data_IF_532248741901
#
_entry.id   IF_532248741901
#
_cell.length_a   1.000
_cell.length_b   1.000
_cell.length_c   1.000
_cell.angle_alpha   90.00
_cell.angle_beta   90.00
_cell.angle_gamma   90.00
#
_symmetry.space_group_name_H-M   'P 1'
#
loop_
_entity.id
_entity.type
_entity.pdbx_description
1 polymer ?
#
# COMPACT_ATOMS: atom_id res chain seq x y z
N UNK A 1 67.77 -18.76 9.94
CA UNK A 1 67.08 -19.54 9.09
C UNK A 1 65.31 -20.56 9.72
N UNK A 2 65.78 -21.38 10.94
CA UNK A 2 64.44 -21.53 11.61
C UNK A 2 63.36 -20.70 12.08
N UNK A 3 63.96 -19.46 12.56
CA UNK A 3 62.30 -18.44 12.91
C UNK A 3 61.99 -17.82 11.82
N UNK A 4 62.49 -17.85 10.51
CA UNK A 4 61.76 -17.45 9.61
C UNK A 4 60.69 -18.40 9.05
N UNK A 5 61.16 -19.64 8.73
CA UNK A 5 59.92 -20.69 8.44
C UNK A 5 59.17 -20.52 9.40
N UNK A 6 59.00 -20.31 10.79
CA UNK A 6 58.24 -20.07 11.92
C UNK A 6 57.56 -19.29 11.44
N UNK A 7 57.76 -17.84 10.96
CA UNK A 7 57.22 -16.75 10.62
C UNK A 7 56.33 -16.58 9.13
N UNK A 8 56.94 -17.40 8.06
CA UNK A 8 56.07 -17.53 7.16
C UNK A 8 54.99 -19.20 7.09
N UNK A 9 55.42 -19.57 8.41
CA UNK A 9 54.03 -20.60 8.98
C UNK A 9 52.89 -19.90 9.79
N UNK A 10 53.39 -19.07 10.32
CA UNK A 10 52.22 -18.18 11.22
C UNK A 10 51.37 -17.06 10.26
N UNK A 11 52.04 -16.87 9.21
CA UNK A 11 51.51 -15.40 8.41
C UNK A 11 50.72 -16.66 7.15
N UNK A 12 51.72 -17.74 6.65
CA UNK A 12 50.33 -17.96 6.24
C UNK A 12 49.40 -18.85 6.18
N UNK A 13 49.30 -19.16 7.86
CA UNK A 13 47.86 -19.91 8.54
C UNK A 13 46.56 -18.81 9.05
N UNK A 14 46.77 -17.55 8.15
CA UNK A 14 45.81 -16.97 8.90
C UNK A 14 44.99 -16.55 7.44
N UNK A 15 44.23 -16.86 7.09
CA UNK A 15 43.14 -16.94 6.05
C UNK A 15 42.66 -15.65 6.37
N UNK A 16 43.42 -14.35 5.53
CA UNK A 16 43.25 -13.06 5.93
C UNK A 16 41.94 -12.90 4.58
N UNK A 17 40.61 -12.82 5.47
CA UNK A 17 39.41 -12.76 4.61
C UNK A 17 39.47 -11.08 4.48
N UNK A 18 39.90 -10.68 3.23
CA UNK A 18 39.83 -9.15 3.00
C UNK A 18 38.14 -9.08 2.39
N UNK A 19 37.52 -8.22 2.80
CA UNK A 19 36.59 -7.98 2.91
C UNK A 19 36.08 -7.07 1.07
N UNK A 20 36.14 -8.44 0.41
CA UNK A 20 36.32 -7.27 -1.25
C UNK A 20 34.13 -7.38 -1.45
N UNK A 21 34.00 -6.46 -1.87
CA UNK A 21 32.76 -6.56 -2.47
C UNK A 21 32.82 -7.70 -3.52
N UNK A 22 31.50 -8.41 -2.91
CA UNK A 22 30.73 -9.77 -3.96
C UNK A 22 29.38 -9.42 -4.79
N UNK A 23 29.53 -9.22 -6.03
CA UNK A 23 27.97 -9.03 -6.45
C UNK A 23 27.41 -10.09 -6.03
N UNK A 24 25.92 -9.94 -5.50
CA UNK A 24 25.23 -10.31 -5.65
C UNK A 24 23.15 -10.34 -6.00
N UNK A 25 22.32 -11.10 -5.69
CA UNK A 25 20.93 -10.89 -5.34
C UNK A 25 20.81 -9.65 -6.11
N UNK A 26 20.04 -8.34 -5.90
CA UNK A 26 19.66 -7.39 -7.20
C UNK A 26 20.77 -6.78 -8.24
N UNK A 27 22.00 -7.12 -7.87
CA UNK A 27 23.67 -6.18 -8.23
C UNK A 27 23.82 -6.70 -9.10
N UNK A 28 22.95 -8.24 -9.61
CA UNK A 28 23.65 -8.98 -10.82
C UNK A 28 22.13 -9.35 -11.75
N UNK A 29 21.21 -8.76 -11.17
CA UNK A 29 19.83 -9.13 -11.45
C UNK A 29 20.03 -8.18 -13.30
N UNK A 30 19.55 -9.28 -13.96
CA UNK A 30 19.20 -8.85 -15.01
C UNK A 30 17.88 -8.38 -15.34
N UNK A 31 17.71 -7.01 -15.78
CA UNK A 31 16.13 -6.45 -16.20
C UNK A 31 16.22 -5.62 -17.44
N UNK A 32 15.15 -6.15 -18.01
CA UNK A 32 15.78 -5.61 -19.49
C UNK A 32 13.90 -4.71 -19.28
N UNK A 33 13.11 -5.23 -19.27
CA UNK A 33 11.56 -4.94 -19.54
C UNK A 33 11.54 -4.13 -18.24
N UNK A 34 11.86 -2.65 -18.53
CA UNK A 34 11.71 -1.07 -17.81
C UNK A 34 10.20 -1.68 -17.25
N UNK A 35 10.32 -1.08 -15.93
CA UNK A 35 8.44 -1.25 -15.61
C UNK A 35 7.97 0.41 -15.55
N UNK A 36 8.58 1.64 -16.02
CA UNK A 36 8.66 2.37 -15.78
C UNK A 36 7.70 2.80 -17.21
N UNK A 37 8.10 1.94 -18.60
CA UNK A 37 7.67 2.35 -19.55
C UNK A 37 5.87 1.80 -19.77
N UNK A 38 5.23 1.17 -19.07
CA UNK A 38 4.26 0.93 -19.02
C UNK A 38 3.09 1.75 -18.24
N UNK A 39 2.96 2.36 -17.76
CA UNK A 39 2.58 3.74 -17.06
C UNK A 39 1.47 3.52 -15.61
N UNK A 40 2.32 1.61 -15.32
CA UNK A 40 1.26 1.35 -13.92
C UNK A 40 1.88 2.68 -12.61
N UNK A 41 1.42 3.79 -12.87
CA UNK A 41 2.45 4.36 -11.79
C UNK A 41 1.71 4.30 -10.31
N UNK A 42 0.47 4.13 -10.11
CA UNK A 42 0.02 3.63 -8.88
C UNK A 42 0.17 2.41 -8.25
N UNK A 43 1.21 1.23 -8.90
CA UNK A 43 1.85 0.55 -8.35
C UNK A 43 3.20 0.42 -8.47
N UNK A 44 3.89 1.29 -9.08
CA UNK A 44 4.90 1.84 -9.03
C UNK A 44 6.34 1.45 -7.50
N UNK A 45 5.83 1.53 -6.07
CA UNK A 45 6.16 0.89 -4.94
C UNK A 45 6.40 -0.61 -4.80
N UNK A 46 5.36 -1.27 -6.05
CA UNK A 46 5.35 -2.78 -6.39
C UNK A 46 5.89 -3.35 -7.16
N UNK A 47 7.19 -2.65 -7.81
CA UNK A 47 8.02 -2.88 -8.97
C UNK A 47 8.96 -4.55 -8.37
N UNK A 48 8.60 -5.18 -9.28
CA UNK A 48 10.06 -6.44 -9.60
C UNK A 48 11.52 -5.93 -8.76
N UNK A 49 11.38 -6.21 -6.99
CA UNK A 49 12.77 -6.30 -6.28
C UNK A 49 12.28 -7.06 -5.59
N UNK A 50 13.49 -8.17 -4.85
CA UNK A 50 13.59 -8.98 -4.38
C UNK A 50 14.44 -8.31 -2.59
N UNK A 51 14.69 -7.16 -2.64
CA UNK A 51 15.14 -7.08 -1.27
C UNK A 51 13.97 -6.46 -0.25
N UNK A 52 13.22 -5.14 -1.16
CA UNK A 52 12.52 -4.43 -0.40
C UNK A 52 11.61 -3.63 -1.19
N UNK A 53 10.28 -3.43 -1.02
CA UNK A 53 9.47 -2.23 -1.91
C UNK A 53 9.13 -0.97 -0.97
N UNK A 54 9.97 -0.05 -1.88
CA UNK A 54 9.42 1.58 -1.07
C UNK A 54 8.55 2.17 -1.57
N UNK A 55 8.29 3.11 -0.68
CA UNK A 55 7.19 4.26 -0.67
C UNK A 55 7.40 5.11 -2.19
N UNK A 56 6.55 5.34 -2.99
CA UNK A 56 6.70 6.53 -4.03
C UNK A 56 6.38 7.35 -3.71
N UNK A 57 6.59 8.43 -3.69
CA UNK A 57 5.77 10.12 -3.27
C UNK A 57 5.63 10.40 -4.78
N UNK A 58 6.14 9.56 -5.63
CA UNK A 58 5.32 10.67 -7.02
C UNK A 58 4.89 9.39 -8.39
N UNK A 59 4.46 8.55 -7.33
CA UNK A 59 3.51 7.37 -7.53
C UNK A 59 2.21 7.92 -8.37
N UNK A 60 1.54 9.11 -8.16
CA UNK A 60 0.24 9.78 -8.70
C UNK A 60 0.63 10.60 -9.53
N UNK A 61 0.05 10.26 -11.05
CA UNK A 61 0.29 11.04 -12.00
C UNK A 61 -0.35 12.49 -11.95
N UNK A 62 0.25 14.08 -12.83
CA UNK A 62 -0.13 15.31 -13.01
C UNK A 62 -1.51 15.44 -13.02
N UNK A 63 -2.04 14.34 -13.91
CA UNK A 63 -3.65 14.42 -14.04
C UNK A 63 -4.88 13.26 -13.16
N UNK A 64 -3.90 12.80 -12.22
CA UNK A 64 -4.39 11.69 -11.37
C UNK A 64 -5.41 12.44 -10.52
N UNK A 65 -7.04 12.14 -10.67
CA UNK A 65 -7.79 12.62 -9.60
C UNK A 65 -7.63 11.81 -8.28
N UNK A 66 -7.80 12.06 -7.64
CA UNK A 66 -7.89 11.34 -6.06
C UNK A 66 -9.60 11.14 -5.87
N UNK A 67 -10.08 9.71 -5.72
CA UNK A 67 -11.19 9.43 -5.37
C UNK A 67 -11.96 10.15 -4.08
N UNK A 68 -11.09 10.80 -3.65
CA UNK A 68 -12.05 11.95 -2.39
C UNK A 68 -12.22 13.20 -3.13
N UNK A 69 -11.50 13.74 -3.98
CA UNK A 69 -11.69 14.86 -4.81
C UNK A 69 -12.90 14.80 -5.50
N UNK A 70 -12.81 13.45 -6.57
CA UNK A 70 -13.87 12.96 -7.36
C UNK A 70 -15.33 13.43 -6.58
N UNK A 71 -15.53 12.49 -5.42
CA UNK A 71 -16.24 12.86 -4.77
C UNK A 71 -16.74 13.96 -4.59
N UNK A 72 -16.53 15.06 -4.55
CA UNK A 72 -16.15 16.60 -3.66
C UNK A 72 -16.80 17.16 -4.99
N UNK A 73 -15.64 16.80 -6.12
CA UNK A 73 -16.78 16.84 -7.39
C UNK A 73 -17.64 16.56 -7.76
N UNK A 74 -18.33 16.03 -7.75
CA UNK A 74 -19.92 15.01 -7.79
C UNK A 74 -20.78 15.41 -6.67
N UNK A 75 -20.29 16.08 -5.36
CA UNK A 75 -20.73 16.81 -4.76
C UNK A 75 -21.05 18.24 -5.40
N UNK A 76 -20.45 18.72 -6.21
CA UNK A 76 -20.57 20.35 -6.36
C UNK A 76 -21.02 20.03 -7.76
N UNK A 77 -21.62 18.77 -7.70
CA UNK A 77 -22.21 18.75 -9.57
C UNK A 77 -21.67 18.76 -10.37
N UNK A 78 -20.22 19.03 -10.37
CA UNK A 78 -18.86 19.55 -11.54
C UNK A 78 -19.28 21.30 -12.23
N UNK A 79 -20.33 21.68 -10.89
CA UNK A 79 -19.98 23.15 -11.16
C UNK A 79 -18.42 24.07 -10.52
N UNK A 80 -17.26 23.37 -10.66
CA UNK A 80 -16.93 23.96 -9.76
C UNK A 80 -15.58 22.89 -10.76
N UNK A 81 -14.21 23.82 -10.44
CA UNK A 81 -13.09 22.83 -11.44
C UNK A 81 -12.40 22.14 -10.01
N UNK A 82 -11.64 20.76 -10.85
CA UNK A 82 -10.84 20.10 -10.14
C UNK A 82 -10.01 20.72 -8.97
N UNK A 83 -8.71 21.78 -9.58
CA UNK A 83 -7.87 22.22 -8.93
C UNK A 83 -8.45 23.10 -7.78
N UNK A 84 -9.90 23.86 -7.85
CA UNK A 84 -10.62 24.69 -6.40
C UNK A 84 -10.80 23.19 -5.83
N UNK A 85 -11.55 22.13 -5.98
CA UNK A 85 -11.82 21.16 -5.18
C UNK A 85 -10.28 20.51 -4.36
N UNK A 86 -9.37 20.72 -4.93
CA UNK A 86 -8.62 20.01 -4.31
C UNK A 86 -7.54 21.26 -3.42
N UNK A 87 -7.83 22.09 -3.68
CA UNK A 87 -7.13 22.86 -3.12
C UNK A 87 -7.95 23.49 -1.89
N UNK A 88 -9.06 23.05 -1.85
CA UNK A 88 -10.47 24.01 -0.38
C UNK A 88 -9.96 22.33 -0.04
N UNK A 89 -9.91 21.42 -0.15
CA UNK A 89 -9.80 20.13 0.81
C UNK A 89 -8.43 20.17 1.20
N UNK A 90 -7.21 20.15 0.46
CA UNK A 90 -5.96 19.89 0.80
C UNK A 90 -4.97 21.19 1.67
N UNK A 91 -5.32 22.04 0.52
CA UNK A 91 -4.12 23.00 1.22
C UNK A 91 -5.05 24.75 2.08
N UNK A 92 -6.46 25.10 1.75
CA UNK A 92 -6.86 25.56 2.30
C UNK A 92 -6.78 25.56 3.72
N UNK A 93 -6.91 26.41 4.80
CA UNK A 93 -6.87 26.81 6.41
C UNK A 93 -8.45 26.53 6.86
N UNK A 94 -8.45 26.26 8.17
CA UNK A 94 -9.73 26.49 8.53
C UNK A 94 -10.17 27.87 8.42
N UNK A 95 -9.40 29.17 8.73
CA UNK A 95 -10.18 30.51 8.49
C UNK A 95 -9.83 31.46 7.15
N UNK A 96 -9.60 30.12 5.79
CA UNK A 96 -10.04 30.98 4.63
C UNK A 96 -11.02 29.88 3.56
N UNK A 97 -11.70 29.89 4.62
CA UNK A 97 -13.40 28.90 4.76
C UNK A 97 -14.08 29.89 4.86
N UNK A 98 -14.23 30.85 4.36
CA UNK A 98 -14.87 32.04 4.24
C UNK A 98 -15.73 32.48 3.47
N UNK A 99 -16.91 33.61 3.22
CA UNK A 99 -17.41 33.94 1.98
C UNK A 99 -16.50 34.61 1.35
N UNK A 100 -15.86 35.30 1.74
CA UNK A 100 -14.34 36.36 0.75
C UNK A 100 -13.22 35.46 0.23
N UNK A 101 -13.42 34.33 0.33
CA UNK A 101 -12.59 32.83 -0.58
C UNK A 101 -12.43 33.35 -1.54
N UNK A 102 -11.57 33.36 -2.44
CA UNK A 102 -11.36 33.27 -3.29
C UNK A 102 -11.45 31.53 -4.64
N UNK A 103 -11.38 30.60 -3.44
CA UNK A 103 -11.83 29.08 -4.32
C UNK A 103 -13.19 29.02 -5.03
N UNK A 104 -12.91 28.38 -6.04
CA UNK A 104 -14.57 28.62 -6.46
C UNK A 104 -15.75 27.59 -5.46
N UNK A 105 -14.58 26.27 -5.17
CA UNK A 105 -15.54 25.44 -4.06
C UNK A 105 -16.30 26.24 -3.01
N UNK A 106 -15.44 26.79 -2.67
CA UNK A 106 -16.30 27.76 -1.00
C UNK A 106 -16.83 28.89 -1.08
N UNK A 107 -16.80 28.97 -2.69
CA UNK A 107 -17.60 30.40 -3.23
C UNK A 107 -19.07 29.80 -3.93
N UNK A 108 -19.02 28.61 -4.68
CA UNK A 108 -20.17 27.97 -4.49
C UNK A 108 -20.68 27.19 -3.64
N UNK A 109 -19.96 26.70 -1.95
CA UNK A 109 -21.02 26.48 -1.49
C UNK A 109 -21.45 27.45 -0.42
N UNK A 110 -21.12 28.76 -0.69
CA UNK A 110 -21.74 29.74 -0.05
C UNK A 110 -22.78 30.51 -0.64
N UNK A 111 -22.77 30.08 -2.37
CA UNK A 111 -24.10 30.54 -2.95
C UNK A 111 -24.99 29.87 -2.56
N UNK A 112 -24.70 28.37 -2.88
CA UNK A 112 -25.92 27.19 -2.84
C UNK A 112 -26.22 27.49 -1.01
N UNK A 113 -25.92 27.99 -0.30
CA UNK A 113 -26.43 28.20 1.21
C UNK A 113 -26.13 26.76 1.88
N UNK A 114 -24.92 26.33 1.32
CA UNK A 114 -25.02 24.81 2.06
C UNK A 114 -23.74 24.64 3.45
N UNK A 115 -24.06 25.23 4.37
CA UNK A 115 -23.65 25.42 5.47
C UNK A 115 -23.36 24.07 6.24
N UNK A 116 -23.74 22.71 5.98
CA UNK A 116 -23.38 21.59 6.27
C UNK A 116 -21.96 21.19 5.87
N UNK A 117 -22.01 21.81 4.20
CA UNK A 117 -20.76 21.25 3.86
C UNK A 117 -19.29 22.18 4.38
N UNK A 118 -19.64 23.54 4.45
CA UNK A 118 -18.94 24.77 5.13
C UNK A 118 -18.76 24.71 6.56
N UNK A 119 -19.26 24.08 7.53
CA UNK A 119 -19.14 23.45 8.36
C UNK A 119 -17.84 22.12 8.31
N UNK A 120 -18.21 21.32 7.66
CA UNK A 120 -17.67 19.94 7.54
C UNK A 120 -16.33 20.21 7.26
N UNK A 121 -15.83 21.15 6.46
CA UNK A 121 -14.41 21.61 5.24
C UNK A 121 -14.26 22.34 6.90
N UNK A 122 -14.38 23.08 7.77
CA UNK A 122 -14.01 23.53 8.73
C UNK A 122 -13.53 22.90 9.80
N UNK A 123 -14.64 21.97 10.20
CA UNK A 123 -14.57 20.85 11.65
C UNK A 123 -12.97 19.81 10.59
N UNK A 124 -12.76 19.52 9.76
CA UNK A 124 -11.77 18.50 9.12
C UNK A 124 -10.71 18.97 9.00
N UNK A 125 -10.38 20.76 9.15
CA UNK A 125 -8.86 21.43 9.14
C UNK A 125 -8.99 21.50 10.80
N UNK A 126 -9.93 21.32 11.68
CA UNK A 126 -9.57 21.06 12.82
C UNK A 126 -8.81 19.99 13.13
N UNK A 127 -8.89 19.04 12.43
CA UNK A 127 -8.92 17.69 12.58
C UNK A 127 -7.04 17.04 12.73
N UNK A 128 -6.87 18.02 11.42
CA UNK A 128 -5.67 17.65 10.07
C UNK A 128 -4.57 17.52 11.25
N UNK A 129 -4.63 18.27 12.12
CA UNK A 129 -3.55 18.61 13.50
C UNK A 129 -3.42 16.65 14.08
N UNK A 130 -4.70 16.73 14.57
CA UNK A 130 -4.42 15.30 15.26
C UNK A 130 -4.70 13.95 14.39
N UNK A 131 -4.24 14.02 13.21
CA UNK A 131 -4.61 12.67 12.24
C UNK A 131 -3.45 12.16 12.06
N UNK A 132 -2.27 12.24 13.10
CA UNK A 132 -0.80 12.05 12.90
C UNK A 132 -0.74 11.48 14.56
N UNK A 133 0.19 10.60 14.70
CA UNK A 133 1.57 10.38 15.64
C UNK A 133 1.98 11.73 16.12
N UNK A 134 1.47 11.76 17.84
CA UNK A 134 2.03 13.42 17.88
C UNK A 134 3.11 12.54 19.15
N UNK A 135 4.66 12.85 18.99
CA UNK A 135 5.89 12.45 19.31
C UNK A 135 5.84 13.58 20.57
N UNK A 136 6.51 13.30 21.98
CA UNK A 136 7.14 14.36 22.26
C UNK A 136 8.44 13.81 22.72
N UNK A 137 9.12 13.98 21.87
CA UNK A 137 10.72 13.59 22.12
C UNK A 137 11.16 14.02 23.04
N UNK A 138 10.75 15.46 23.70
CA UNK A 138 11.46 15.89 25.14
C UNK A 138 10.60 15.70 26.38
N UNK A 139 9.65 14.95 25.95
CA UNK A 139 8.64 14.47 27.51
C UNK A 139 8.35 15.68 28.38
N UNK A 140 8.05 16.61 27.55
CA UNK A 140 7.50 17.93 28.13
C UNK A 140 6.66 17.80 29.41
N UNK A 141 5.40 16.71 28.92
CA UNK A 141 4.16 16.37 28.85
C UNK A 141 2.89 17.65 28.86
N UNK A 142 3.80 18.70 28.26
CA UNK A 142 3.05 19.98 27.47
C UNK A 142 1.45 19.52 26.68
N UNK A 143 1.62 18.20 25.87
CA UNK A 143 0.89 17.88 25.40
C UNK A 143 -0.34 16.97 25.14
N UNK A 144 -0.98 17.73 25.35
CA UNK A 144 -2.09 16.63 25.82
C UNK A 144 -3.61 16.60 24.22
N UNK A 145 -2.67 15.79 23.50
CA UNK A 145 -3.63 15.21 21.96
C UNK A 145 -4.22 14.54 22.49
N UNK A 146 -4.15 13.20 23.24
CA UNK A 146 -5.40 12.51 23.42
C UNK A 146 -6.72 12.74 23.97
N UNK A 147 -6.80 14.17 25.30
CA UNK A 147 -8.08 14.79 25.42
C UNK A 147 -8.34 15.28 24.44
N UNK A 148 -7.99 16.15 23.15
CA UNK A 148 -8.45 16.66 22.21
C UNK A 148 -8.38 15.56 20.94
N UNK A 149 -8.16 14.90 21.30
CA UNK A 149 -8.28 13.90 20.12
C UNK A 149 -9.93 12.96 20.17
N UNK A 150 -9.90 13.45 21.66
CA UNK A 150 -11.25 12.31 22.64
C UNK A 150 -12.29 13.41 22.14
N UNK A 151 -12.03 14.92 22.44
CA UNK A 151 -13.27 15.60 22.12
C UNK A 151 -13.43 15.63 21.01
N UNK A 152 -12.34 15.67 19.91
CA UNK A 152 -12.60 15.57 18.51
C UNK A 152 -14.06 14.45 17.43
N UNK A 153 -13.76 13.64 18.54
CA UNK A 153 -13.91 12.17 18.07
C UNK A 153 -15.54 12.23 18.43
N UNK A 154 -15.54 12.79 19.75
CA UNK A 154 -17.27 12.49 20.05
C UNK A 154 -17.95 13.82 19.58
N UNK A 155 -17.36 14.75 18.93
CA UNK A 155 -17.60 16.15 18.39
C UNK A 155 -18.27 15.40 17.09
N UNK A 156 -16.91 14.61 16.40
CA UNK A 156 -17.39 14.14 15.12
C UNK A 156 -18.84 13.32 14.88
N UNK A 157 -19.03 12.05 16.02
CA UNK A 157 -19.73 11.69 16.11
C UNK A 157 -21.12 12.52 16.09
N UNK A 158 -21.41 13.36 16.99
CA UNK A 158 -21.93 13.86 17.03
C UNK A 158 -22.54 15.17 16.31
N UNK A 159 -21.75 15.35 15.42
CA UNK A 159 -21.93 16.00 13.71
C UNK A 159 -23.28 14.71 13.23
N UNK A 160 -22.48 13.27 13.11
CA UNK A 160 -22.63 12.78 11.77
C UNK A 160 -23.94 12.20 11.87
N UNK A 161 -24.71 11.98 13.49
CA UNK A 161 -25.86 12.01 13.53
C UNK A 161 -27.06 13.19 13.79
N UNK A 162 -26.40 14.28 13.64
CA UNK A 162 -27.21 15.57 13.27
C UNK A 162 -27.52 16.02 11.55
N UNK A 163 -26.34 15.97 10.80
CA UNK A 163 -26.01 16.11 9.93
C UNK A 163 -27.23 15.38 9.07
N UNK A 164 -28.06 15.61 7.78
CA UNK A 164 -28.97 15.47 6.97
C UNK A 164 -28.20 14.61 5.49
N UNK A 165 -27.59 15.50 5.24
CA UNK A 165 -27.01 14.64 4.36
C UNK A 165 -26.03 13.70 4.55
N UNK A 166 -25.84 12.61 3.79
CA UNK A 166 -25.77 11.40 4.00
C UNK A 166 -23.64 11.46 3.28
N UNK A 167 -23.77 11.91 2.77
CA UNK A 167 -22.06 11.69 2.38
C UNK A 167 -21.64 12.51 3.48
N UNK A 168 -22.11 13.90 3.83
CA UNK A 168 -21.38 14.61 5.29
C UNK A 168 -21.03 13.54 6.61
N UNK A 169 -22.37 12.54 6.66
CA UNK A 169 -22.22 11.94 7.68
C UNK A 169 -21.68 10.68 7.42
N UNK A 170 -21.26 10.01 6.17
CA UNK A 170 -20.08 9.46 6.33
C UNK A 170 -18.39 10.01 6.42
N UNK A 171 -18.50 11.20 5.91
CA UNK A 171 -17.31 11.87 5.96
C UNK A 171 -17.36 12.14 7.84
N UNK A 172 -17.79 12.66 8.25
CA UNK A 172 -18.22 12.73 9.56
C UNK A 172 -17.48 11.29 10.91
N UNK A 173 -18.54 10.36 10.40
CA UNK A 173 -18.38 8.80 10.61
C UNK A 173 -16.40 8.81 10.77
N UNK A 174 -16.07 8.88 9.11
CA UNK A 174 -14.64 8.77 9.14
C UNK A 174 -13.65 8.94 9.56
N UNK A 175 -14.08 10.81 10.10
CA UNK A 175 -12.91 11.24 11.02
C UNK A 175 -12.99 10.56 12.63
N UNK A 176 -14.22 10.54 12.58
CA UNK A 176 -14.32 9.92 14.19
C UNK A 176 -13.56 8.46 14.44
N UNK A 177 -13.40 7.84 13.17
CA UNK A 177 -12.37 6.43 13.29
C UNK A 177 -11.61 6.68 13.31
N UNK A 178 -10.42 7.69 12.46
CA UNK A 178 -9.50 8.19 12.40
C UNK A 178 -8.88 8.71 13.87
N UNK A 179 -9.49 9.48 14.41
CA UNK A 179 -9.31 10.26 15.33
C UNK A 179 -9.32 9.03 16.61
N UNK A 180 -9.94 7.76 16.39
CA UNK A 180 -9.96 6.93 17.33
C UNK A 180 -9.09 5.51 17.59
N UNK A 181 -8.81 6.11 16.41
CA UNK A 181 -7.37 4.85 15.91
C UNK A 181 -5.94 5.46 16.57
N UNK A 182 -6.06 6.33 16.09
CA UNK A 182 -5.15 7.42 16.70
C UNK A 182 -4.63 7.70 18.24
N UNK A 183 -5.95 7.50 18.59
CA UNK A 183 -5.94 7.65 20.52
C UNK A 183 -6.24 6.39 20.84
N UNK A 184 -5.68 5.45 20.04
CA UNK A 184 -5.58 3.60 20.55
C UNK A 184 -7.04 3.32 20.92
N UNK A 185 -8.14 3.67 20.83
CA UNK A 185 -9.56 3.49 20.94
C UNK A 185 -10.06 2.29 19.72
N UNK A 186 -9.36 1.10 20.21
CA UNK A 186 -9.78 0.02 18.67
C UNK A 186 -11.12 -0.43 18.82
N UNK A 187 -11.87 -0.50 20.03
CA UNK A 187 -13.29 -1.14 20.03
C UNK A 187 -14.07 0.27 19.55
N UNK A 188 -14.09 1.61 19.62
CA UNK A 188 -14.57 2.60 19.15
C UNK A 188 -14.54 2.75 17.69
N UNK A 189 -13.42 2.28 16.91
CA UNK A 189 -13.01 2.11 15.59
C UNK A 189 -14.14 1.23 15.24
N UNK A 190 -13.92 -0.26 15.79
CA UNK A 190 -14.63 -1.10 15.23
C UNK A 190 -16.31 -1.02 14.96
N UNK A 191 -16.60 -0.34 16.48
CA UNK A 191 -18.22 -0.20 16.78
C UNK A 191 -18.48 0.90 15.83
N UNK A 192 -17.65 2.21 15.65
CA UNK A 192 -17.98 3.26 14.64
C UNK A 192 -18.41 2.50 13.32
N UNK A 193 -17.16 1.98 12.68
CA UNK A 193 -17.37 1.09 11.34
C UNK A 193 -18.94 0.03 11.29
N UNK A 194 -18.86 -0.47 11.92
CA UNK A 194 -20.17 -1.42 12.02
C UNK A 194 -21.22 -0.51 12.11
N UNK A 195 -21.40 0.56 12.48
CA UNK A 195 -23.05 0.99 12.85
C UNK A 195 -22.73 2.29 11.63
N UNK A 196 -21.27 2.76 10.94
CA UNK A 196 -21.46 3.54 9.70
C UNK A 196 -21.77 2.97 8.25
N UNK A 197 -20.84 2.00 8.60
CA UNK A 197 -20.27 1.25 7.44
C UNK A 197 -20.12 -0.02 6.91
N UNK A 198 -20.65 -1.00 7.43
CA UNK A 198 -20.58 -2.28 8.23
C UNK A 198 -21.94 -2.95 6.49
N UNK A 199 -23.18 -2.33 6.45
CA UNK A 199 -23.95 -2.30 5.41
C UNK A 199 -24.27 -1.51 4.80
N UNK A 200 -23.51 -1.05 4.14
CA UNK A 200 -23.38 0.10 3.11
C UNK A 200 -23.04 -0.25 1.68
N UNK A 201 -24.51 -0.08 0.65
CA UNK A 201 -24.40 -0.89 -0.36
C UNK A 201 -23.36 0.06 -1.17
N UNK A 202 -23.44 1.34 -1.05
CA UNK A 202 -22.21 1.55 -2.38
C UNK A 202 -20.62 2.61 -1.25
N UNK A 203 -19.84 1.32 -1.54
CA UNK A 203 -18.36 1.41 -1.11
C UNK A 203 -17.58 2.44 -1.73
N UNK A 204 -17.74 3.31 -1.29
CA UNK A 204 -16.16 4.46 -1.83
C UNK A 204 -15.22 5.02 -1.06
N UNK A 205 -14.27 5.46 -1.34
CA UNK A 205 -13.00 5.73 -1.35
C UNK A 205 -13.26 6.02 0.98
N UNK A 206 -14.61 6.18 1.35
CA UNK A 206 -14.99 6.77 2.58
C UNK A 206 -14.94 5.50 3.37
N UNK A 207 -15.41 4.50 2.51
CA UNK A 207 -15.45 2.95 3.39
C UNK A 207 -14.44 2.34 3.05
N UNK A 208 -13.29 2.28 2.29
CA UNK A 208 -11.95 1.83 2.30
C UNK A 208 -10.81 2.46 3.19
N UNK A 209 -11.19 3.69 3.06
CA UNK A 209 -9.90 4.42 4.30
C UNK A 209 -10.97 4.20 5.41
N UNK A 210 -11.95 3.78 5.99
CA UNK A 210 -12.76 3.71 7.16
C UNK A 210 -12.00 1.84 7.51
N UNK A 211 -12.50 1.04 6.59
CA UNK A 211 -11.99 -0.01 6.51
C UNK A 211 -10.50 -0.64 7.04
N UNK A 212 -9.89 0.18 6.08
CA UNK A 212 -8.21 0.30 6.43
C UNK A 212 -8.18 0.81 8.10
N UNK A 213 -8.73 1.88 8.80
CA UNK A 213 -8.00 1.69 9.81
C UNK A 213 -8.93 0.41 10.92
N UNK A 214 -9.66 -0.06 10.52
CA UNK A 214 -10.78 -1.24 11.17
C UNK A 214 -10.18 -2.66 10.91
N UNK A 215 -9.28 -2.69 9.87
CA UNK A 215 -8.72 -3.86 9.09
C UNK A 215 -7.21 -4.18 10.49
N UNK A 216 -6.64 -3.13 10.92
CA UNK A 216 -5.54 -2.88 12.31
C UNK A 216 -5.90 -3.55 13.44
N UNK A 217 -7.20 -3.55 13.90
CA UNK A 217 -7.73 -3.72 14.95
C UNK A 217 -8.24 -5.05 14.97
N UNK A 218 -8.07 -6.10 13.77
CA UNK A 218 -8.66 -7.44 13.90
C UNK A 218 -7.18 -8.05 14.50
N UNK A 219 -8.56 -9.23 15.28
CA UNK A 219 -7.74 -10.37 16.38
C UNK A 219 -7.40 -11.43 15.25
N UNK A 220 -8.34 -11.69 14.09
CA UNK A 220 -8.33 -13.01 13.32
C UNK A 220 -7.33 -12.05 11.97
N UNK A 221 -6.49 -12.60 12.07
CA UNK A 221 -5.73 -12.33 10.82
C UNK A 221 -5.66 -12.78 9.56
N UNK A 222 -6.66 -13.70 9.46
CA UNK A 222 -7.18 -14.36 7.94
C UNK A 222 -8.14 -13.16 7.97
N UNK A 223 -9.22 -12.90 8.04
CA UNK A 223 -9.95 -11.45 8.58
C UNK A 223 -9.07 -10.58 8.26
N UNK A 224 -8.38 -9.79 9.10
CA UNK A 224 -7.54 -8.65 8.76
C UNK A 224 -6.92 -8.65 7.15
N UNK A 225 -6.09 -9.97 6.83
CA UNK A 225 -5.82 -9.86 5.72
C UNK A 225 -6.93 -10.24 4.00
N UNK A 226 -8.21 -10.26 4.60
CA UNK A 226 -8.92 -9.77 3.50
C UNK A 226 -9.43 -8.65 3.57
N UNK A 227 -9.47 -8.21 4.40
CA UNK A 227 -10.07 -6.76 4.56
C UNK A 227 -9.01 -5.56 4.13
N UNK A 228 -7.68 -6.14 4.32
CA UNK A 228 -6.35 -5.30 3.90
C UNK A 228 -6.19 -5.42 2.25
N UNK A 229 -6.49 -7.18 1.76
CA UNK A 229 -6.77 -7.17 0.21
C UNK A 229 -7.94 -6.20 -0.47
N UNK A 230 -8.78 -5.93 0.19
CA UNK A 230 -10.11 -4.99 -0.21
C UNK A 230 -9.68 -3.00 -0.33
N UNK A 231 -9.14 -3.35 0.93
CA UNK A 231 -8.55 -1.84 0.87
C UNK A 231 -7.57 -1.50 -0.15
N UNK A 232 -6.28 -2.36 -0.21
CA UNK A 232 -5.49 -2.26 -1.52
C UNK A 232 -6.06 -2.32 -2.61
N UNK A 233 -6.96 -3.29 -3.20
CA UNK A 233 -7.67 -2.56 -4.41
C UNK A 233 -8.43 -1.38 -4.84
N UNK A 234 -8.82 -0.88 -3.96
CA UNK A 234 -9.42 0.23 -3.81
C UNK A 234 -9.20 1.55 -3.20
N UNK A 235 -8.17 1.84 -2.12
CA UNK A 235 -7.62 2.75 -1.93
C UNK A 235 -6.34 2.95 -2.25
N UNK A 236 -6.01 3.23 -3.31
CA UNK A 236 -4.00 3.43 -4.07
C UNK A 236 -3.17 4.09 -2.93
N UNK A 237 -3.80 5.44 -2.39
CA UNK A 237 -2.91 5.55 -1.23
C UNK A 237 -3.05 5.37 -0.23
N UNK A 238 -3.36 3.84 0.28
CA UNK A 238 -3.09 2.81 1.17
C UNK A 238 -2.44 1.60 1.29
N UNK A 239 -2.28 1.32 -0.40
CA UNK A 239 -1.53 0.05 -0.81
C UNK A 239 -0.15 -0.69 0.33
N UNK A 240 0.74 0.49 -0.13
CA UNK A 240 1.58 0.47 0.77
C UNK A 240 1.78 -0.08 2.23
N UNK A 241 0.72 0.22 3.35
CA UNK A 241 0.60 0.47 4.32
C UNK A 241 -0.46 -1.32 4.47
N UNK A 242 -0.96 -1.69 3.55
CA UNK A 242 -1.78 -2.64 3.23
C UNK A 242 -0.46 -4.06 2.97
N UNK A 243 0.55 -3.80 2.03
CA UNK A 243 1.57 -5.16 2.42
C UNK A 243 2.35 -4.86 3.52
N UNK A 244 2.25 -3.69 4.13
CA UNK A 244 3.23 -3.53 5.49
C UNK A 244 2.46 -4.44 6.81
N UNK A 245 1.00 -4.58 6.26
CA UNK A 245 0.50 -5.48 8.00
C UNK A 245 -0.31 -6.64 7.39
N UNK A 246 0.59 -7.11 5.93
CA UNK A 246 -0.24 -8.35 5.27
C UNK A 246 0.77 -9.21 6.20
N UNK A 247 0.16 -10.55 6.76
CA UNK A 247 0.34 -11.16 7.61
C UNK A 247 0.37 -12.75 6.56
N UNK A 248 2.14 -13.07 6.23
CA UNK A 248 2.17 -14.18 5.54
C UNK A 248 2.40 -15.69 5.91
N UNK A 249 1.86 -15.62 7.06
CA UNK A 249 1.56 -17.06 7.84
C UNK A 249 0.23 -17.76 7.68
N UNK A 250 -0.48 -16.86 7.03
CA UNK A 250 -1.75 -16.64 7.21
C UNK A 250 -2.34 -17.65 5.20
N UNK A 251 -2.72 -18.94 5.07
CA UNK A 251 -3.04 -19.47 3.82
C UNK A 251 -4.37 -18.66 3.36
N UNK A 252 -3.56 -18.30 1.61
CA UNK A 252 -5.04 -17.59 1.08
C UNK A 252 -5.99 -18.65 1.25
N UNK A 253 -6.19 -19.46 1.50
CA UNK A 253 -7.60 -20.62 1.71
C UNK A 253 -8.48 -19.84 2.75
N UNK A 254 -7.58 -19.93 3.83
CA UNK A 254 -8.44 -19.02 5.45
C UNK A 254 -8.48 -18.14 5.21
N UNK A 255 -7.77 -16.71 4.42
CA UNK A 255 -7.92 -15.49 3.49
C UNK A 255 -9.51 -14.95 2.91
N UNK A 256 -9.70 -16.32 2.06
CA UNK A 256 -10.29 -16.81 0.90
C UNK A 256 -12.14 -17.13 1.81
N UNK A 257 -11.71 -17.60 2.82
CA UNK A 257 -13.16 -17.99 3.53
C UNK A 257 -14.34 -16.58 3.74
N UNK A 258 -14.12 -15.43 3.79
CA UNK A 258 -14.11 -14.35 4.42
C UNK A 258 -15.03 -13.65 2.75
N UNK A 259 -14.35 -13.86 1.41
CA UNK A 259 -14.65 -13.59 0.42
C UNK A 259 -15.86 -14.34 -0.31
N UNK A 260 -17.27 -12.98 -0.19
CA UNK A 260 -18.32 -13.34 -0.86
C UNK A 260 -18.55 -13.56 -2.29
N UNK A 261 -17.77 -12.60 -3.20
CA UNK A 261 -18.00 -12.25 -4.39
C UNK A 261 -16.43 -12.52 -4.92
N UNK A 262 -16.43 -12.73 -6.35
CA UNK A 262 -15.67 -13.11 -7.39
C UNK A 262 -14.79 -12.16 -7.16
N UNK A 263 -15.18 -10.61 -7.62
CA UNK A 263 -14.08 -9.63 -7.27
C UNK A 263 -13.43 -9.93 -5.89
N UNK A 264 -14.33 -10.04 -4.58
CA UNK A 264 -13.60 -9.84 -3.55
C UNK A 264 -12.51 -11.44 -3.48
N UNK A 265 -12.80 -11.97 -4.50
CA UNK A 265 -11.71 -13.07 -4.24
C UNK A 265 -10.35 -13.02 -4.61
N UNK A 266 -10.60 -12.05 -6.25
CA UNK A 266 -9.34 -11.45 -7.43
C UNK A 266 -8.90 -10.68 -6.34
N UNK A 267 -9.10 -10.13 -5.61
CA UNK A 267 -8.72 -8.55 -4.54
C UNK A 267 -7.65 -9.42 -3.53
N UNK A 268 -8.06 -10.83 -2.96
CA UNK A 268 -7.39 -11.56 -2.09
C UNK A 268 -6.35 -12.22 -3.11
N UNK A 269 -6.44 -12.36 -4.60
CA UNK A 269 -5.47 -13.40 -4.80
C UNK A 269 -4.34 -12.28 -5.34
N UNK A 270 -4.82 -10.88 -5.89
CA UNK A 270 -4.14 -9.56 -6.42
C UNK A 270 -3.43 -9.34 -5.37
N UNK A 271 -3.55 -9.32 -3.90
CA UNK A 271 -2.71 -8.38 -2.38
C UNK A 271 -1.45 -9.82 -2.65
N UNK A 272 -2.23 -11.05 -2.58
CA UNK A 272 -1.28 -12.38 -2.42
C UNK A 272 -0.14 -12.37 -3.36
N UNK A 273 -0.71 -12.16 -4.51
CA UNK A 273 0.56 -11.91 -6.00
C UNK A 273 1.93 -10.62 -5.55
N UNK A 274 1.15 -9.80 -5.49
CA UNK A 274 1.87 -8.73 -4.87
C UNK A 274 3.03 -9.26 -4.09
N UNK A 275 2.78 -9.46 -2.68
CA UNK A 275 3.84 -9.92 -1.27
C UNK A 275 4.54 -11.96 -2.35
N UNK A 276 3.98 -12.12 -3.19
CA UNK A 276 4.82 -13.21 -3.67
C UNK A 276 6.20 -12.72 -4.25
N UNK A 277 7.14 -12.92 -3.93
CA UNK A 277 8.48 -12.74 -4.85
C UNK A 277 9.32 -13.63 -5.41
N UNK A 278 8.46 -15.01 -4.96
CA UNK A 278 8.55 -16.31 -6.41
C UNK A 278 7.57 -16.51 -7.47
N UNK A 279 7.54 -17.06 -8.45
CA UNK A 279 6.66 -17.36 -8.89
C UNK A 279 5.15 -17.26 -8.60
N UNK A 280 4.71 -16.53 -9.56
CA UNK A 280 2.95 -15.87 -8.62
C UNK A 280 1.91 -16.00 -9.69
N UNK A 281 2.65 -16.92 -11.18
CA UNK A 281 1.47 -17.02 -12.40
C UNK A 281 -0.07 -17.87 -11.69
N UNK A 282 0.11 -18.62 -10.57
CA UNK A 282 -1.07 -19.37 -10.71
C UNK A 282 -2.14 -18.27 -9.87
N UNK A 283 -1.73 -17.08 -9.27
CA UNK A 283 -2.09 -15.97 -8.59
C UNK A 283 -2.41 -15.49 -9.44
N UNK A 284 -1.93 -15.30 -10.62
CA UNK A 284 -2.36 -13.67 -11.58
C UNK A 284 -3.38 -14.56 -12.52
N UNK A 285 -3.48 -15.89 -12.94
CA UNK A 285 -4.44 -16.76 -13.60
C UNK A 285 -5.38 -16.77 -12.79
N UNK A 286 -5.90 -17.01 -11.88
CA UNK A 286 -6.82 -16.85 -10.44
C UNK A 286 -7.74 -15.15 -10.45
N UNK A 287 -7.03 -14.38 -10.73
CA UNK A 287 -7.47 -12.85 -10.70
C UNK A 287 -7.85 -12.79 -12.34
N UNK A 288 -7.37 -13.41 -12.73
CA UNK A 288 -7.72 -13.36 -14.62
C UNK A 288 -9.23 -13.89 -14.22
N UNK A 289 -9.30 -15.29 -14.03
CA UNK A 289 -10.43 -15.89 -14.04
C UNK A 289 -12.12 -15.42 -13.35
N UNK A 290 -11.24 -14.34 -12.10
CA UNK A 290 -12.04 -14.15 -11.20
C UNK A 290 -12.78 -12.53 -11.81
N UNK A 291 -11.70 -11.68 -12.17
CA UNK A 291 -12.41 -10.51 -12.75
C UNK A 291 -10.97 -10.20 -13.65
N UNK A 292 -10.98 -10.23 -15.11
CA UNK A 292 -10.38 -9.84 -15.89
C UNK A 292 -10.00 -8.54 -16.72
N UNK A 293 -10.45 -7.45 -15.71
CA UNK A 293 -10.83 -6.03 -15.49
C UNK A 293 -10.36 -5.49 -14.15
N UNK A 294 -9.54 -6.26 -13.59
CA UNK A 294 -8.78 -5.32 -12.71
C UNK A 294 -8.08 -5.09 -12.81
N UNK A 295 -7.61 -3.74 -11.69
CA UNK A 295 -7.06 -2.63 -12.50
C UNK A 295 -5.09 -3.18 -12.12
N UNK A 296 -4.96 -4.24 -11.17
CA UNK A 296 -3.61 -4.63 -11.07
C UNK A 296 -3.15 -5.83 -11.88
N UNK A 297 -4.11 -6.38 -12.55
CA UNK A 297 -4.05 -7.56 -13.48
C UNK A 297 -2.89 -7.23 -14.58
N UNK A 298 -2.52 -6.45 -15.06
CA UNK A 298 -1.79 -6.10 -16.02
C UNK A 298 -0.31 -5.46 -15.68
N UNK A 299 -0.40 -4.92 -14.13
CA UNK A 299 0.92 -4.72 -13.99
C UNK A 299 1.56 -5.89 -12.99
N UNK A 300 0.08 -6.75 -12.64
CA UNK A 300 1.01 -8.65 -12.27
C UNK A 300 1.70 -8.81 -12.79
N UNK A 301 1.33 -9.32 -14.33
CA UNK A 301 1.85 -9.87 -15.83
C UNK A 301 2.95 -8.83 -15.65
N UNK A 302 3.38 -7.75 -15.89
CA UNK A 302 4.74 -6.74 -16.27
C UNK A 302 5.50 -7.65 -14.75
N UNK A 303 5.05 -7.64 -13.88
CA UNK A 303 6.19 -8.20 -12.41
C UNK A 303 6.73 -9.72 -12.66
N UNK A 304 5.59 -10.45 -13.29
CA UNK A 304 5.84 -11.73 -13.58
C UNK A 304 6.93 -12.13 -14.82
N UNK A 305 6.59 -11.06 -15.71
CA UNK A 305 8.01 -10.78 -16.82
C UNK A 305 9.48 -10.33 -16.42
N UNK A 306 9.52 -9.22 -15.61
CA UNK A 306 10.52 -9.15 -14.71
C UNK A 306 11.02 -10.48 -13.77
N UNK A 307 10.08 -10.82 -13.04
CA UNK A 307 10.68 -12.08 -12.48
C UNK A 307 11.64 -13.16 -13.13
N UNK A 308 10.68 -13.66 -14.38
CA UNK A 308 11.31 -14.64 -15.67
C UNK A 308 12.57 -14.00 -16.58
N UNK A 309 12.52 -12.87 -16.24
CA UNK A 309 13.88 -11.97 -16.95
C UNK A 309 15.33 -12.67 -15.92
N UNK A 310 15.08 -12.38 -14.42
CA UNK A 310 15.71 -12.64 -13.60
C UNK A 310 15.81 -13.71 -13.48
N UNK A 311 15.10 -14.86 -13.61
CA UNK A 311 15.27 -16.21 -13.28
C UNK A 311 15.90 -17.25 -14.31
N UNK A 312 15.82 -16.55 -15.41
CA UNK A 312 16.06 -17.17 -16.67
C UNK A 312 17.65 -15.75 -17.01
N UNK A 313 17.54 -15.13 -17.28
CA UNK A 313 18.42 -14.68 -18.05
C UNK A 313 20.40 -14.01 -17.14
N UNK A 314 19.44 -13.90 -15.63
CA UNK A 314 20.69 -13.54 -14.68
C UNK A 314 21.83 -14.97 -15.12
N UNK A 315 21.31 -16.06 -14.60
CA UNK A 315 22.00 -16.97 -15.16
C UNK A 315 22.33 -17.27 -15.98
N UNK A 316 21.99 -17.00 -16.95
CA UNK A 316 22.39 -17.18 -18.42
C UNK A 316 23.93 -16.20 -18.88
N UNK A 317 23.88 -14.88 -18.45
CA UNK A 317 24.80 -13.94 -19.02
C UNK A 317 25.57 -13.84 -17.78
N UNK A 318 25.06 -14.14 -16.97
CA UNK A 318 26.43 -13.80 -15.82
C UNK A 318 26.67 -14.99 -14.52
N UNK A 319 26.15 -16.22 -15.01
CA UNK A 319 26.75 -17.44 -14.35
C UNK A 319 26.31 -16.81 -12.45
N UNK A 320 25.63 -15.99 -11.86
CA UNK A 320 25.26 -15.65 -10.78
C UNK A 320 23.98 -16.14 -10.27
N UNK A 321 23.77 -16.65 -9.18
CA UNK A 321 22.32 -16.60 -9.08
C UNK A 321 21.06 -15.55 -9.38
N UNK A 322 19.88 -15.82 -9.66
CA UNK A 322 18.84 -15.26 -9.89
C UNK A 322 18.66 -14.24 -8.34
N UNK A 323 18.21 -12.70 -7.92
CA UNK A 323 18.13 -12.07 -7.23
C UNK A 323 17.57 -12.67 -5.84
N UNK A 324 16.63 -13.54 -6.23
CA UNK A 324 16.09 -14.56 -5.42
C UNK A 324 16.69 -15.82 -5.21
N UNK A 325 17.19 -15.40 -4.12
CA UNK A 325 18.67 -16.68 -3.76
C UNK A 325 18.09 -16.91 -2.05
N UNK A 326 17.63 -18.14 -1.69
CA UNK A 326 17.29 -18.29 -0.78
C UNK A 326 18.16 -18.49 0.82
N UNK A 327 19.01 -18.25 0.34
CA UNK A 327 20.77 -18.71 0.86
C UNK A 327 21.46 -17.60 1.16
N UNK A 328 21.20 -16.53 1.32
CA UNK A 328 22.19 -15.79 2.22
C UNK A 328 23.59 -16.23 3.17
N UNK A 329 22.85 -17.46 3.93
CA UNK A 329 23.65 -17.91 4.95
C UNK A 329 24.77 -19.49 4.16
N UNK A 330 23.92 -19.61 3.16
CA UNK A 330 24.74 -21.04 2.70
C UNK A 330 25.58 -20.66 1.57
N UNK A 331 26.48 -19.37 1.89
CA UNK A 331 27.76 -18.76 1.42
C UNK A 331 28.57 -20.12 1.32
N UNK A 332 28.33 -21.29 1.57
CA UNK A 332 29.46 -21.72 2.51
C UNK A 332 29.21 -23.23 1.09
N UNK A 333 28.70 -23.33 0.17
CA UNK A 333 28.24 -24.37 -0.88
C UNK A 333 28.07 -23.42 -2.03
N UNK A 334 29.33 -23.42 -2.93
CA UNK A 334 29.66 -22.89 -4.17
C UNK A 334 28.20 -23.90 -4.85
N UNK A 335 27.53 -22.82 -5.50
CA UNK A 335 26.31 -23.87 -6.25
C UNK A 335 27.30 -23.46 -7.99
N UNK A 336 27.78 -24.70 -8.38
CA UNK A 336 28.76 -24.74 -9.17
C UNK A 336 27.63 -24.15 -10.67
N UNK A 337 28.87 -23.44 -11.68
CA UNK A 337 27.84 -23.03 -12.99
C UNK A 337 26.87 -24.01 -13.44
N UNK A 338 26.99 -25.21 -13.42
CA UNK A 338 26.21 -25.79 -13.76
C UNK A 338 25.09 -26.39 -12.74
N UNK A 339 25.10 -25.66 -11.46
CA UNK A 339 23.81 -25.86 -10.87
C UNK A 339 23.12 -24.79 -11.23
N UNK A 340 23.56 -24.09 -11.54
CA UNK A 340 23.19 -22.76 -11.59
C UNK A 340 22.18 -22.71 -12.95
N UNK A 341 22.68 -22.90 -14.19
CA UNK A 341 22.15 -23.59 -15.32
C UNK A 341 21.19 -24.18 -15.60
N UNK A 342 21.32 -25.43 -14.62
CA UNK A 342 20.55 -26.30 -14.73
C UNK A 342 19.10 -25.95 -14.01
N UNK A 343 19.01 -24.83 -12.84
CA UNK A 343 18.03 -24.07 -12.57
C UNK A 343 17.43 -23.57 -13.29
N UNK A 344 17.87 -22.65 -14.45
CA UNK A 344 17.99 -21.72 -15.37
C UNK A 344 17.15 -22.18 -16.43
N UNK A 345 17.66 -23.70 -16.54
CA UNK A 345 16.29 -24.81 -17.41
C UNK A 345 14.96 -25.06 -17.06
N UNK A 346 15.11 -25.01 -15.93
CA UNK A 346 13.43 -25.33 -14.57
C UNK A 346 12.64 -23.93 -15.43
N UNK A 347 13.59 -22.80 -14.91
CA UNK A 347 13.35 -21.33 -15.08
C UNK A 347 12.14 -21.09 -16.40
N UNK A 348 13.12 -22.20 -17.44
CA UNK A 348 12.44 -21.73 -18.91
C UNK A 348 11.25 -22.68 -18.88
N UNK A 349 11.19 -23.60 -18.12
CA UNK A 349 9.35 -23.91 -18.16
C UNK A 349 8.49 -23.01 -17.73
N UNK A 350 9.20 -22.69 -16.41
CA UNK A 350 8.22 -21.40 -16.01
C UNK A 350 7.88 -20.41 -17.16
N UNK A 351 8.66 -20.03 -17.75
CA UNK A 351 8.50 -18.50 -18.80
C UNK A 351 7.69 -19.15 -19.74
N UNK A 352 7.88 -20.98 -20.08
CA UNK A 352 6.87 -20.67 -21.21
C UNK A 352 5.42 -20.74 -20.79
N UNK A 353 4.95 -21.35 -19.55
CA UNK A 353 4.01 -21.06 -18.72
C UNK A 353 3.44 -19.97 -19.00
N UNK A 354 4.52 -18.87 -18.47
CA UNK A 354 3.65 -17.22 -18.38
C UNK A 354 3.10 -17.07 -19.82
N UNK A 355 4.31 -17.31 -21.00
CA UNK A 355 4.56 -17.03 -22.21
C UNK A 355 2.99 -17.85 -22.71
N UNK A 356 2.17 -18.61 -22.45
CA UNK A 356 1.29 -19.54 -23.38
C UNK A 356 0.01 -19.10 -22.39
N UNK A 357 0.35 -18.17 -20.77
CA UNK A 357 -0.96 -17.25 -20.44
C UNK A 357 -1.20 -16.14 -21.59
N UNK A 358 -0.23 -15.63 -21.49
CA UNK A 358 -0.23 -14.32 -22.45
C UNK A 358 -0.66 -14.55 -23.93
#
# INVERSE_FOLDING_TARGET
>A
MRSFLLFILISASKAIFACGYYPHGEDTRISLFNPHAFGFHLYSEFYYSTNSFEPNPDRFPLNYVDPNTKLWLDYCRGKVDVHSVYDAVYKLTEAEIVEASQNAMIQYLYQKKDNDALNYLRFAKNCEYFNSWQDDPWERETFSAGPKRTELMTRAIQLSEKVKNQELKKRYAFLAIRLAWYNHNYDQVKSLFAVSFENIKDKDILYYWSLYFKSFTEEDHALANFELAQVFAHAPDKRFACHQQYTKAISIDQTLQFAKTDEERANVYLLAAIEKYDKALPYIQKVYELNPTAEGLSFLLLREINKVEDFVLTPSYTLFQPSLSYDSWSAGKDSSALQTLHRAEHDRIYAKEVLRFI
#
